data_IF_564561991737
#
_entry.id   IF_564561991737
#
_cell.length_a   1.000
_cell.length_b   1.000
_cell.length_c   1.000
_cell.angle_alpha   90.00
_cell.angle_beta   90.00
_cell.angle_gamma   90.00
#
_symmetry.space_group_name_H-M   'P 1'
#
loop_
_entity.id
_entity.type
_entity.pdbx_description
1 polymer ?
#
# COMPACT_ATOMS: atom_id res chain seq x y z
N UNK A 1 19.25 12.43 49.21
CA UNK A 1 20.51 12.61 48.18
C UNK A 1 20.70 11.00 47.58
N UNK A 2 20.38 10.33 46.46
CA UNK A 2 21.11 9.06 45.91
C UNK A 2 20.08 7.60 45.81
N UNK A 3 19.49 6.92 45.06
CA UNK A 3 19.70 6.50 43.82
C UNK A 3 19.26 5.39 43.57
N UNK A 4 18.08 5.42 42.53
CA UNK A 4 17.29 4.07 41.95
C UNK A 4 18.52 3.62 41.64
N UNK A 5 17.94 1.39 41.37
CA UNK A 5 18.46 0.49 40.96
C UNK A 5 17.06 -0.52 40.50
N UNK A 6 16.33 -0.11 39.25
CA UNK A 6 16.26 -1.03 38.32
C UNK A 6 16.72 -2.14 37.47
N UNK A 7 17.01 -2.99 37.80
CA UNK A 7 17.36 -4.26 36.69
C UNK A 7 16.40 -4.05 35.64
N UNK A 8 16.59 -4.34 34.42
CA UNK A 8 16.35 -4.56 33.11
C UNK A 8 16.32 -6.05 32.98
N UNK A 9 14.71 -5.86 32.40
CA UNK A 9 14.45 -7.34 31.43
C UNK A 9 14.47 -7.11 30.28
N UNK A 10 15.74 -7.91 29.32
CA UNK A 10 16.14 -7.79 28.12
C UNK A 10 15.79 -8.45 26.98
N UNK A 11 14.84 -8.40 26.45
CA UNK A 11 14.11 -9.14 25.05
C UNK A 11 14.46 -7.87 23.76
N UNK A 12 15.13 -8.62 23.03
CA UNK A 12 14.32 -9.08 21.83
C UNK A 12 15.45 -7.52 20.47
N UNK A 13 16.89 -7.96 20.78
CA UNK A 13 17.24 -7.17 19.16
C UNK A 13 16.65 -7.62 17.82
N UNK A 14 15.88 -6.31 17.37
CA UNK A 14 15.40 -6.18 16.96
C UNK A 14 16.36 -5.67 15.51
N UNK A 15 17.16 -7.13 14.80
CA UNK A 15 17.84 -7.15 13.79
C UNK A 15 17.61 -6.00 12.65
N UNK A 16 18.36 -5.18 12.22
CA UNK A 16 18.14 -4.14 11.42
C UNK A 16 17.95 -4.78 9.54
N UNK A 17 16.97 -4.59 9.13
CA UNK A 17 16.97 -4.75 7.73
C UNK A 17 16.86 -3.74 7.24
N UNK A 18 18.33 -2.83 6.59
CA UNK A 18 18.36 -1.90 6.32
C UNK A 18 18.25 -1.66 4.74
N UNK A 19 17.89 -1.12 3.92
CA UNK A 19 17.78 -0.84 1.99
C UNK A 19 18.88 -0.15 1.84
N UNK A 20 19.97 -0.98 0.84
CA UNK A 20 20.55 -0.49 0.00
C UNK A 20 20.33 -0.76 -1.50
N UNK A 21 20.34 0.57 -1.87
CA UNK A 21 19.78 0.86 -3.23
C UNK A 21 21.47 0.78 -4.09
N UNK A 22 21.43 0.10 -5.60
CA UNK A 22 22.57 0.04 -6.83
C UNK A 22 22.26 -0.10 -7.78
N UNK A 23 22.63 1.33 -8.69
CA UNK A 23 22.19 1.42 -10.07
C UNK A 23 23.70 0.75 -10.76
N UNK A 24 23.06 -0.34 -11.96
CA UNK A 24 24.37 -0.70 -12.96
C UNK A 24 24.19 0.98 -13.73
N UNK A 25 25.64 0.73 -14.38
CA UNK A 25 26.99 -0.33 -14.88
C UNK A 25 28.05 0.80 -15.01
N UNK A 26 29.54 0.39 -15.12
CA UNK A 26 29.85 0.25 -16.35
C UNK A 26 31.50 -1.33 -15.72
N UNK A 27 31.76 -1.54 -16.63
CA UNK A 27 32.97 -2.20 -16.68
C UNK A 27 34.59 -1.75 -16.48
N UNK A 28 35.62 -2.34 -15.47
CA UNK A 28 36.92 -2.84 -15.76
C UNK A 28 37.57 -3.80 -14.69
N UNK A 29 38.32 -4.73 -15.11
CA UNK A 29 38.72 -5.77 -14.60
C UNK A 29 39.41 -5.47 -13.04
N UNK A 30 39.87 -6.58 -12.55
CA UNK A 30 40.85 -6.76 -11.34
C UNK A 30 40.65 -6.52 -10.04
N UNK A 31 40.51 -7.40 -8.77
CA UNK A 31 41.04 -8.23 -8.54
C UNK A 31 40.00 -8.97 -7.41
N UNK A 32 40.44 -10.15 -7.47
CA UNK A 32 41.00 -11.35 -5.52
C UNK A 32 39.60 -10.81 -4.38
N UNK A 33 38.67 -12.41 -4.56
CA UNK A 33 39.42 -13.52 -4.12
C UNK A 33 39.12 -13.36 -2.61
N UNK A 34 38.55 -14.07 -1.52
CA UNK A 34 38.26 -14.64 -0.11
C UNK A 34 37.46 -13.65 0.42
N UNK A 35 36.33 -14.34 0.59
CA UNK A 35 36.16 -15.12 1.22
C UNK A 35 35.09 -16.23 1.10
N UNK A 36 35.67 -17.47 1.45
CA UNK A 36 34.90 -18.82 1.13
C UNK A 36 34.40 -19.41 2.75
N UNK A 37 32.83 -19.27 2.82
CA UNK A 37 32.60 -20.66 3.92
C UNK A 37 31.59 -20.29 4.42
N UNK A 38 30.33 -21.11 3.53
CA UNK A 38 29.26 -21.57 4.87
C UNK A 38 28.68 -22.64 3.75
N UNK A 39 27.82 -23.55 3.58
CA UNK A 39 26.69 -24.77 3.57
C UNK A 39 27.02 -25.02 1.87
N UNK A 40 27.40 -26.53 1.52
CA UNK A 40 27.19 -27.19 0.87
C UNK A 40 25.69 -27.92 1.84
N UNK A 41 25.19 -27.77 1.07
CA UNK A 41 23.44 -28.20 0.91
C UNK A 41 23.63 -29.16 -0.81
N UNK A 42 23.51 -30.70 -0.72
CA UNK A 42 23.73 -31.37 -1.86
C UNK A 42 21.90 -31.40 -2.33
N UNK A 43 21.98 -31.12 -4.01
CA UNK A 43 21.18 -31.30 -4.12
C UNK A 43 21.29 -32.06 -5.38
N UNK A 44 20.72 -33.62 -4.74
CA UNK A 44 20.52 -34.49 -5.72
C UNK A 44 18.88 -34.60 -6.41
N UNK A 45 19.29 -33.88 -7.49
CA UNK A 45 17.80 -34.90 -8.46
C UNK A 45 16.97 -34.65 -9.30
N UNK A 46 17.40 -34.11 -10.24
CA UNK A 46 16.60 -32.90 -11.68
C UNK A 46 15.21 -34.52 -12.08
N UNK A 47 14.53 -33.59 -12.64
CA UNK A 47 13.20 -33.98 -13.57
C UNK A 47 12.55 -32.78 -13.42
N UNK A 48 12.25 -32.49 -14.91
CA UNK A 48 10.99 -32.45 -16.09
C UNK A 48 10.75 -30.36 -15.75
N UNK A 49 10.54 -30.08 -16.88
CA UNK A 49 10.52 -28.59 -16.96
C UNK A 49 8.61 -28.82 -16.95
N UNK A 50 8.12 -29.57 -16.00
CA UNK A 50 6.75 -29.29 -15.68
C UNK A 50 6.20 -27.79 -15.02
N UNK A 51 5.14 -27.67 -16.10
CA UNK A 51 4.90 -26.19 -15.13
C UNK A 51 3.81 -26.51 -13.85
N UNK A 52 5.16 -26.22 -12.93
CA UNK A 52 4.51 -25.99 -11.68
C UNK A 52 3.11 -24.99 -11.74
N UNK A 53 1.97 -25.08 -11.57
CA UNK A 53 0.74 -24.72 -11.00
C UNK A 53 1.11 -24.41 -9.70
N UNK A 54 0.65 -23.22 -8.61
CA UNK A 54 0.89 -23.09 -7.86
C UNK A 54 -0.21 -24.08 -6.97
N UNK A 55 0.37 -25.11 -6.14
CA UNK A 55 -0.59 -25.70 -5.67
C UNK A 55 -1.19 -25.25 -4.10
N UNK A 56 -2.08 -24.78 -3.98
CA UNK A 56 -3.06 -24.33 -3.10
C UNK A 56 -3.48 -25.97 -2.31
N UNK A 57 -1.91 -26.13 -1.48
CA UNK A 57 -1.73 -27.35 -0.73
C UNK A 57 -2.09 -27.20 0.97
N UNK A 58 -1.47 -25.80 0.83
CA UNK A 58 -1.27 -24.74 2.99
C UNK A 58 -0.15 -25.15 3.21
N UNK A 59 0.62 -25.50 1.85
CA UNK A 59 2.20 -25.34 2.27
C UNK A 59 3.28 -23.82 2.39
N UNK A 60 3.97 -23.85 3.09
CA UNK A 60 5.35 -22.78 3.13
C UNK A 60 5.74 -22.48 1.51
N UNK A 61 5.67 -21.49 0.48
CA UNK A 61 7.01 -21.63 -0.31
C UNK A 61 7.92 -20.16 -0.50
N UNK A 62 8.68 -20.85 -0.96
CA UNK A 62 9.54 -19.09 -1.07
C UNK A 62 9.25 -18.46 -2.20
N UNK A 63 9.30 -17.67 -2.01
CA UNK A 63 9.06 -16.41 -2.60
C UNK A 63 9.76 -15.14 -2.37
N UNK A 64 9.07 -13.46 -3.09
CA UNK A 64 9.41 -12.87 -2.80
C UNK A 64 8.20 -11.92 -3.07
N UNK A 65 8.15 -10.97 -2.04
CA UNK A 65 6.58 -9.98 -1.73
C UNK A 65 7.53 -8.56 -2.41
N UNK A 66 6.42 -7.51 -2.82
CA UNK A 66 7.02 -6.39 -2.79
C UNK A 66 5.68 -5.75 -2.26
N UNK A 67 5.32 -4.54 -1.85
CA UNK A 67 4.27 -3.70 -1.57
C UNK A 67 4.13 -2.62 -2.34
N UNK A 68 3.01 -1.63 -2.45
CA UNK A 68 2.56 -0.68 -3.09
C UNK A 68 1.38 0.01 -2.87
N UNK A 69 1.07 1.28 -2.65
CA UNK A 69 -0.02 2.26 -2.21
C UNK A 69 -0.71 1.81 -4.02
N UNK A 70 -1.97 1.54 -3.71
CA UNK A 70 -2.64 1.18 -5.09
C UNK A 70 -4.28 1.71 -4.68
N UNK A 71 -4.99 1.48 -5.13
CA UNK A 71 -6.52 2.10 -5.32
C UNK A 71 -6.89 2.50 -6.62
N UNK A 72 -7.85 2.64 -7.09
CA UNK A 72 -8.31 3.62 -8.34
C UNK A 72 -7.82 5.02 -7.71
N UNK A 73 -9.03 5.35 -6.95
CA UNK A 73 -9.07 6.93 -6.51
C UNK A 73 -7.94 7.05 -6.00
N UNK A 74 -7.64 6.59 -5.56
CA UNK A 74 -5.99 7.15 -4.89
C UNK A 74 -5.13 7.66 -6.25
N UNK A 75 -4.95 6.17 -7.16
CA UNK A 75 -4.27 6.54 -8.45
C UNK A 75 -4.42 7.71 -8.68
N UNK A 76 -5.06 7.91 -8.90
CA UNK A 76 -6.36 9.38 -10.08
C UNK A 76 -5.58 10.21 -9.14
N UNK A 77 -5.77 10.51 -8.24
CA UNK A 77 -5.45 11.81 -6.98
C UNK A 77 -3.69 11.55 -7.53
N UNK A 78 -2.79 11.13 -6.81
CA UNK A 78 -1.67 10.85 -7.09
C UNK A 78 -0.89 11.08 -8.29
N UNK A 79 -1.47 10.53 -9.39
CA UNK A 79 -1.53 11.04 -11.31
C UNK A 79 -1.95 12.55 -11.34
N UNK A 80 -2.78 13.16 -10.88
CA UNK A 80 -3.39 14.48 -10.96
C UNK A 80 -2.35 15.54 -9.84
N UNK A 81 -1.86 14.90 -8.57
CA UNK A 81 -1.07 16.01 -8.00
C UNK A 81 0.22 15.96 -9.00
N UNK A 82 0.98 14.57 -9.43
CA UNK A 82 2.38 14.61 -9.96
C UNK A 82 2.59 15.31 -11.63
N UNK A 83 0.91 15.84 -12.07
CA UNK A 83 0.83 16.68 -13.14
C UNK A 83 0.32 18.05 -13.27
N UNK A 84 0.93 18.80 -11.62
CA UNK A 84 1.22 19.64 -10.84
C UNK A 84 -0.42 20.15 -10.55
N UNK A 85 -1.61 19.63 -10.70
CA UNK A 85 -2.83 19.97 -9.71
C UNK A 85 -2.55 19.29 -8.32
N UNK A 86 -1.87 20.14 -7.91
CA UNK A 86 -1.04 20.33 -6.50
C UNK A 86 -3.13 20.46 -5.14
N UNK A 87 -3.42 21.12 -5.94
CA UNK A 87 -4.28 21.53 -5.04
C UNK A 87 -5.44 20.21 -4.62
N UNK A 88 -5.79 19.32 -5.97
CA UNK A 88 -6.24 18.41 -5.50
C UNK A 88 -6.36 17.65 -4.13
N UNK A 89 -7.83 16.71 -3.64
CA UNK A 89 -8.26 16.60 -3.01
C UNK A 89 -8.72 15.01 -2.70
N UNK A 90 -8.13 14.28 -2.15
CA UNK A 90 -8.15 12.70 -1.90
C UNK A 90 -8.99 12.48 -0.74
N UNK A 91 -10.33 12.30 -0.78
CA UNK A 91 -11.51 12.09 0.17
C UNK A 91 -11.57 10.94 0.57
N UNK A 92 -10.86 10.10 1.58
CA UNK A 92 -11.23 8.55 2.14
C UNK A 92 -10.86 8.13 3.14
N UNK A 93 -11.05 7.23 3.71
CA UNK A 93 -10.73 6.42 5.22
C UNK A 93 -9.24 5.72 5.17
N UNK A 94 -8.58 5.54 5.53
CA UNK A 94 -7.37 4.77 6.15
C UNK A 94 -7.05 4.41 7.67
N UNK A 95 -6.48 3.30 7.93
CA UNK A 95 -6.32 3.38 9.58
C UNK A 95 -5.70 3.96 10.06
N UNK A 96 -4.94 3.73 11.18
CA UNK A 96 -3.93 4.41 12.19
C UNK A 96 -2.79 3.04 11.93
N UNK A 97 -2.50 2.87 10.67
CA UNK A 97 -1.31 1.54 10.57
C UNK A 97 -0.30 1.91 9.97
N UNK A 98 0.37 1.52 9.65
CA UNK A 98 2.00 1.41 8.51
C UNK A 98 1.10 1.77 7.15
N UNK A 99 0.29 0.93 6.55
CA UNK A 99 0.14 1.39 5.11
C UNK A 99 -1.12 2.32 5.06
N UNK A 100 -1.65 2.94 6.21
CA UNK A 100 -2.22 3.58 6.33
C UNK A 100 -1.35 5.00 6.12
N UNK A 101 -0.41 5.59 6.91
CA UNK A 101 0.33 6.03 6.74
C UNK A 101 1.60 6.03 5.28
N UNK A 102 1.95 5.05 4.93
CA UNK A 102 2.25 4.78 3.24
C UNK A 102 1.32 6.04 2.83
N UNK A 103 0.56 5.36 2.34
CA UNK A 103 -0.52 6.39 1.85
C UNK A 103 -0.72 7.43 1.79
N UNK A 104 -0.93 8.22 3.24
CA UNK A 104 -0.64 9.36 3.26
C UNK A 104 0.68 10.04 3.00
N UNK A 105 1.92 9.80 3.21
CA UNK A 105 3.14 10.34 2.49
C UNK A 105 3.01 9.97 1.11
N UNK A 106 2.50 9.19 0.10
CA UNK A 106 2.83 8.91 -0.81
C UNK A 106 1.97 10.14 -1.43
N UNK A 107 1.36 10.87 -0.88
CA UNK A 107 0.27 11.90 -1.45
C UNK A 107 0.92 12.92 -1.59
N UNK A 108 2.36 13.52 -0.98
CA UNK A 108 2.60 14.39 -1.05
C UNK A 108 1.83 15.90 -0.88
N UNK A 109 0.90 15.95 0.00
CA UNK A 109 0.34 17.32 0.76
C UNK A 109 -1.17 17.38 0.33
N UNK A 110 -2.21 16.34 -0.64
CA UNK A 110 -3.00 15.83 -0.69
C UNK A 110 -3.65 15.20 0.01
N UNK A 111 -3.02 14.88 0.97
CA UNK A 111 -2.84 14.18 2.57
C UNK A 111 -4.31 15.09 3.83
N UNK A 112 -4.79 16.21 3.63
CA UNK A 112 -5.20 16.95 4.17
C UNK A 112 -6.47 16.25 4.16
N UNK A 113 -7.54 15.65 3.76
CA UNK A 113 -8.53 15.10 3.47
C UNK A 113 -8.69 13.35 3.42
N UNK A 114 -7.93 12.71 3.71
CA UNK A 114 -7.65 11.65 4.62
C UNK A 114 -7.98 11.30 5.43
N UNK A 115 -9.18 11.08 5.97
CA UNK A 115 -9.70 10.56 7.40
C UNK A 115 -8.60 9.23 7.55
N UNK A 116 -7.48 9.55 9.08
CA UNK A 116 -7.22 8.17 9.37
C UNK A 116 -8.08 7.54 10.73
N UNK A 117 -8.41 6.47 10.71
CA UNK A 117 -9.47 5.95 11.76
C UNK A 117 -8.72 5.01 12.60
N UNK A 118 -9.16 4.62 14.13
CA UNK A 118 -8.81 3.76 14.65
C UNK A 118 -9.44 2.37 14.65
N UNK A 119 -11.10 2.68 13.93
CA UNK A 119 -12.07 1.30 13.96
C UNK A 119 -11.76 0.89 12.32
N UNK A 120 -10.84 0.86 12.11
CA UNK A 120 -10.69 0.06 11.00
C UNK A 120 -9.20 0.10 10.50
N UNK A 121 -8.57 -0.98 9.66
CA UNK A 121 -7.41 -1.66 9.15
C UNK A 121 -7.32 -0.30 7.81
N UNK A 122 -6.10 0.05 7.39
CA UNK A 122 -6.05 0.36 6.25
C UNK A 122 -6.31 -0.99 4.43
N UNK A 123 -7.15 -0.72 4.28
CA UNK A 123 -7.68 -1.56 2.55
C UNK A 123 -6.33 -2.17 2.19
N UNK A 124 -6.52 -3.27 1.76
CA UNK A 124 -5.52 -3.99 1.71
C UNK A 124 -5.84 -5.31 0.69
N UNK A 125 -5.12 -5.38 -0.55
CA UNK A 125 -5.12 -6.27 -1.41
C UNK A 125 -3.56 -7.06 -1.66
N UNK A 126 -4.17 -8.32 -1.44
CA UNK A 126 -3.01 -9.47 -1.13
C UNK A 126 -2.85 -10.39 -2.48
N UNK A 127 -2.36 -10.37 -3.72
CA UNK A 127 -2.20 -11.15 -5.04
C UNK A 127 -1.16 -12.43 -5.31
N UNK A 128 -1.28 -13.22 -5.18
CA UNK A 128 -1.01 -14.27 -4.93
C UNK A 128 -0.20 -14.76 -6.64
N UNK A 129 0.62 -14.51 -7.29
CA UNK A 129 1.31 -14.92 -8.47
C UNK A 129 2.26 -16.15 -8.66
N UNK A 130 1.69 -17.21 -9.48
CA UNK A 130 2.50 -18.38 -9.63
C UNK A 130 4.05 -17.55 -10.36
N UNK A 131 5.40 -18.64 -10.84
CA UNK A 131 6.38 -18.56 -11.01
C UNK A 131 6.09 -17.71 -12.80
N UNK A 132 4.58 -18.36 -13.32
CA UNK A 132 4.83 -17.68 -14.92
C UNK A 132 3.79 -15.70 -14.86
N UNK A 133 3.96 -15.78 -13.69
CA UNK A 133 2.91 -14.50 -13.06
C UNK A 133 1.42 -14.30 -13.29
N UNK A 134 1.09 -15.87 -13.43
CA UNK A 134 -0.55 -15.95 -13.37
C UNK A 134 -0.92 -15.65 -11.82
N UNK A 135 -2.16 -14.92 -12.13
CA UNK A 135 -2.83 -14.67 -10.57
C UNK A 135 -3.54 -16.15 -9.82
N UNK A 136 -3.13 -16.42 -8.84
CA UNK A 136 -3.40 -17.75 -8.04
C UNK A 136 -4.53 -17.40 -7.25
N UNK A 137 -4.46 -16.14 -6.28
CA UNK A 137 -5.41 -15.56 -5.58
C UNK A 137 -5.73 -14.26 -5.31
N UNK A 138 -6.35 -13.62 -5.16
CA UNK A 138 -6.51 -12.47 -4.74
C UNK A 138 -7.27 -12.59 -3.04
N UNK A 139 -6.66 -11.69 -1.58
CA UNK A 139 -7.33 -11.38 -0.76
C UNK A 139 -7.42 -10.07 -0.48
N UNK A 140 -8.51 -9.88 -0.47
CA UNK A 140 -9.27 -8.35 -0.43
C UNK A 140 -9.47 -7.83 0.80
N UNK A 141 -8.95 -6.81 1.90
CA UNK A 141 -9.11 -6.39 3.47
C UNK A 141 -9.71 -5.26 2.43
N UNK A 142 -11.38 -4.73 2.65
CA UNK A 142 -11.81 -3.78 2.20
C UNK A 142 -12.80 -3.02 3.05
N UNK A 143 -13.27 -3.39 4.39
CA UNK A 143 -13.53 -2.47 5.07
C UNK A 143 -13.89 -1.08 5.49
N UNK A 144 -12.36 -0.67 5.09
CA UNK A 144 -12.21 0.33 5.32
C UNK A 144 -12.85 1.75 4.41
N UNK A 145 -13.53 1.08 3.22
CA UNK A 145 -14.29 1.60 2.47
C UNK A 145 -15.84 2.16 2.86
N UNK A 146 -16.10 1.12 3.36
CA UNK A 146 -17.65 1.35 4.45
C UNK A 146 -17.65 2.44 4.87
N UNK A 147 -16.20 2.77 5.88
CA UNK A 147 -16.21 4.12 6.40
C UNK A 147 -15.91 5.75 5.64
N UNK A 148 -16.10 5.15 4.65
CA UNK A 148 -16.55 6.71 3.70
C UNK A 148 -17.74 6.72 3.38
N UNK A 149 -18.49 7.23 4.61
CA UNK A 149 -19.90 7.60 4.89
C UNK A 149 -20.50 8.54 4.40
N UNK A 150 -21.41 9.43 4.11
CA UNK A 150 -22.50 10.51 3.95
C UNK A 150 -21.51 11.36 5.26
N UNK A 151 -21.58 11.32 6.47
CA UNK A 151 -20.83 12.31 7.43
C UNK A 151 -19.22 12.57 6.81
N UNK A 152 -18.49 11.75 6.40
CA UNK A 152 -17.69 12.49 5.71
C UNK A 152 -17.46 13.02 4.99
N UNK A 153 -18.68 12.86 3.64
CA UNK A 153 -18.58 13.59 2.81
C UNK A 153 -19.03 15.52 2.85
N UNK A 154 -20.46 15.18 3.75
CA UNK A 154 -20.86 16.40 4.67
C UNK A 154 -19.75 17.51 4.93
N UNK A 155 -18.56 16.76 5.68
CA UNK A 155 -17.48 17.28 6.16
C UNK A 155 -16.51 18.62 5.32
N UNK A 156 -16.44 17.81 4.12
CA UNK A 156 -15.81 18.21 3.18
C UNK A 156 -16.60 18.81 1.76
N UNK A 157 -17.90 19.09 2.26
CA UNK A 157 -18.89 19.75 1.16
C UNK A 157 -18.56 21.13 0.38
N UNK A 158 -18.11 22.30 1.09
CA UNK A 158 -17.37 22.86 0.44
C UNK A 158 -15.99 23.03 -0.13
N UNK A 159 -15.63 22.01 0.11
CA UNK A 159 -14.33 21.67 -1.46
C UNK A 159 -15.14 20.99 -2.37
N UNK A 160 -15.65 20.31 -2.14
CA UNK A 160 -16.72 19.65 -3.25
C UNK A 160 -17.37 20.23 -4.15
N UNK A 161 -18.07 21.13 -3.24
CA UNK A 161 -18.83 22.09 -4.29
C UNK A 161 -18.07 23.55 -4.80
N UNK A 162 -16.62 23.75 -4.49
CA UNK A 162 -15.52 24.31 -4.77
C UNK A 162 -14.54 23.80 -6.42
N UNK A 163 -15.06 22.30 -6.19
CA UNK A 163 -14.06 21.41 -6.99
C UNK A 163 -14.14 22.18 -8.71
N UNK A 164 -13.62 21.90 -9.10
CA UNK A 164 -13.36 22.25 -10.81
C UNK A 164 -13.85 20.54 -11.41
N UNK A 165 -13.86 19.81 -10.62
CA UNK A 165 -14.05 18.61 -11.12
C UNK A 165 -14.28 17.48 -10.15
N UNK A 166 -15.36 16.62 -10.08
CA UNK A 166 -15.02 15.37 -9.37
C UNK A 166 -14.91 14.02 -9.60
N UNK A 167 -14.30 13.20 -9.57
CA UNK A 167 -14.01 11.97 -9.74
C UNK A 167 -14.25 11.02 -8.73
N UNK A 168 -15.30 10.32 -9.18
CA UNK A 168 -15.97 9.52 -7.99
C UNK A 168 -14.91 7.64 -8.33
N UNK A 169 -14.85 7.05 -7.44
CA UNK A 169 -14.32 5.32 -7.52
C UNK A 169 -15.93 4.36 -6.98
N UNK A 170 -16.26 3.23 -7.78
CA UNK A 170 -16.75 2.74 -7.02
C UNK A 170 -16.77 1.97 -6.24
N UNK A 171 -15.91 2.34 -5.20
CA UNK A 171 -15.63 1.39 -3.86
C UNK A 171 -16.11 2.43 -3.11
N UNK A 172 -16.77 3.65 -3.39
CA UNK A 172 -18.08 4.29 -2.26
C UNK A 172 -19.13 2.97 -2.03
N UNK A 173 -19.54 3.44 -1.02
CA UNK A 173 -21.53 2.85 -0.36
C UNK A 173 -22.37 3.95 -1.22
N UNK A 174 -23.74 3.07 -1.87
CA UNK A 174 -24.17 3.68 -2.37
C UNK A 174 -24.54 5.29 -2.31
N UNK A 175 -24.99 5.06 -1.18
CA UNK A 175 -25.60 6.21 -0.42
C UNK A 175 -24.62 7.42 -0.57
N UNK A 176 -23.85 7.16 -0.25
CA UNK A 176 -22.10 7.98 -0.45
C UNK A 176 -22.07 8.99 -1.61
N UNK A 177 -22.30 8.26 -2.62
CA UNK A 177 -22.04 7.84 -3.82
C UNK A 177 -23.23 9.37 -4.53
N UNK A 178 -24.35 8.24 -4.27
CA UNK A 178 -25.59 9.31 -4.11
C UNK A 178 -25.62 10.26 -4.00
N UNK A 179 -25.23 10.82 -2.18
CA UNK A 179 -25.00 12.45 -2.08
C UNK A 179 -23.88 13.23 -2.71
N UNK A 180 -22.70 12.51 -3.31
CA UNK A 180 -21.67 13.04 -3.61
C UNK A 180 -22.04 13.71 -5.38
N UNK A 181 -22.81 12.97 -6.00
CA UNK A 181 -23.23 13.20 -7.44
C UNK A 181 -24.33 14.11 -7.18
N UNK A 182 -25.61 14.64 -6.11
CA UNK A 182 -26.32 15.28 -5.90
C UNK A 182 -25.54 16.66 -5.76
N UNK A 183 -24.60 16.88 -5.23
CA UNK A 183 -23.95 17.63 -4.71
C UNK A 183 -23.10 18.53 -6.22
N UNK A 184 -22.32 17.59 -6.86
CA UNK A 184 -21.80 18.18 -8.21
C UNK A 184 -22.88 18.37 -8.57
N UNK A 185 -23.88 17.83 -9.39
CA UNK A 185 -25.26 18.35 -9.87
C UNK A 185 -25.67 19.81 -9.31
N UNK A 186 -25.84 20.01 -8.20
CA UNK A 186 -26.32 21.22 -7.38
C UNK A 186 -25.57 22.44 -7.90
N UNK A 187 -23.84 22.33 -7.73
CA UNK A 187 -22.76 23.01 -7.92
C UNK A 187 -22.59 23.22 -9.64
N UNK A 188 -23.37 22.40 -10.37
CA UNK A 188 -22.87 22.23 -11.55
C UNK A 188 -21.60 21.89 -11.83
N UNK A 189 -20.87 21.02 -11.08
CA UNK A 189 -19.51 20.70 -11.21
C UNK A 189 -19.55 19.46 -12.35
N UNK A 190 -18.65 18.91 -13.60
CA UNK A 190 -18.62 18.00 -14.27
C UNK A 190 -18.32 16.82 -13.33
N UNK A 191 -18.99 15.73 -13.02
CA UNK A 191 -18.73 14.76 -12.53
C UNK A 191 -19.20 12.88 -12.87
#
# INVERSE_FOLDING_TARGET
MHREKSKSGDYGNCKKWGISLGRRKKENDEEEKEEKEEEEVEEEGGGGGESMHASLDGRMHAGHGRQSCGGVGRNVADALIKLGAHDTRFISVVGNDEPGTAIFQSLKGGGGTLKRSSDVSTASCTVVVDAKGECCFIVGEMEAFAAIDINLIRKYQTQLEAASIIVIDANLPAETMALTLDIASHAKIPG
#
